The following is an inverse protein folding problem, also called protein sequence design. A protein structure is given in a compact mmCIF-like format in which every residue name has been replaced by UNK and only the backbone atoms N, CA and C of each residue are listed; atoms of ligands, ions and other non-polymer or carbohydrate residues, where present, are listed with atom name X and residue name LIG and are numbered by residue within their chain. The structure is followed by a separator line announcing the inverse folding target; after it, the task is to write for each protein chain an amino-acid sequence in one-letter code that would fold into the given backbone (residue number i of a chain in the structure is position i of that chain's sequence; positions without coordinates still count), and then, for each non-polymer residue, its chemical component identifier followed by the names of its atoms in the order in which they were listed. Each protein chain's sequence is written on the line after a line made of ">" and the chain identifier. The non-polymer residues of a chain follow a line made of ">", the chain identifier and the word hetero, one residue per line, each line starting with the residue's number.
data_IF_566865070347
#
_entry.id   IF_566865070347
#
_cell.length_a   1.000
_cell.length_b   1.000
_cell.length_c   1.000
_cell.angle_alpha   90.00
_cell.angle_beta   90.00
_cell.angle_gamma   90.00
#
_symmetry.space_group_name_H-M   'P 1'
#
loop_
_entity.id
_entity.type
_entity.pdbx_description
1 polymer ?
2 water ?
#
# COMPACT_ATOMS: atom_id res chain seq x y z
N UNK A 22 2.96 -9.03 -29.56
CA UNK A 22 3.30 -9.53 -28.20
C UNK A 22 3.42 -8.33 -27.27
N UNK A 23 2.55 -8.18 -26.25
CA UNK A 23 2.57 -7.05 -25.30
C UNK A 23 3.73 -7.19 -24.31
N UNK A 24 4.39 -6.07 -24.04
CA UNK A 24 5.40 -5.90 -23.00
C UNK A 24 4.71 -5.86 -21.61
N UNK A 25 5.23 -6.63 -20.68
CA UNK A 25 4.72 -6.70 -19.28
C UNK A 25 5.32 -5.54 -18.51
N UNK A 26 4.59 -5.06 -17.51
CA UNK A 26 5.08 -4.03 -16.58
C UNK A 26 6.09 -4.68 -15.62
N UNK A 27 7.19 -4.02 -15.32
CA UNK A 27 8.07 -4.50 -14.28
C UNK A 27 7.32 -4.40 -12.94
N UNK A 28 7.54 -5.34 -12.03
CA UNK A 28 6.79 -5.34 -10.73
C UNK A 28 7.46 -4.39 -9.72
N UNK A 29 8.65 -3.89 -9.96
CA UNK A 29 9.15 -2.66 -9.30
C UNK A 29 8.86 -1.47 -10.19
N UNK A 30 8.08 -0.43 -9.78
CA UNK A 30 7.83 0.70 -10.67
C UNK A 30 9.14 1.45 -10.98
N UNK A 31 9.35 1.70 -12.27
CA UNK A 31 10.45 2.53 -12.83
C UNK A 31 11.75 2.47 -11.99
N UNK A 32 12.26 1.27 -11.71
CA UNK A 32 13.60 1.09 -11.13
C UNK A 32 13.76 1.44 -9.66
N UNK A 33 12.69 1.75 -8.91
CA UNK A 33 12.85 2.10 -7.47
C UNK A 33 11.71 1.44 -6.69
N UNK A 34 12.01 0.84 -5.55
CA UNK A 34 11.00 0.31 -4.63
C UNK A 34 10.20 1.44 -3.98
N UNK A 35 10.83 2.60 -3.67
CA UNK A 35 10.20 3.56 -2.73
C UNK A 35 8.99 4.30 -3.31
N UNK A 36 7.94 4.36 -2.49
CA UNK A 36 6.73 5.13 -2.83
C UNK A 36 6.07 5.80 -1.63
N UNK A 37 4.92 6.44 -1.81
CA UNK A 37 4.13 7.11 -0.78
C UNK A 37 2.69 6.58 -0.82
N UNK A 38 2.10 6.39 0.33
CA UNK A 38 0.68 6.09 0.58
C UNK A 38 0.01 7.33 1.11
N UNK A 39 -0.67 8.10 0.26
CA UNK A 39 -1.12 9.49 0.55
C UNK A 39 -0.15 10.53 -0.08
N UNK A 40 -0.50 11.80 0.06
CA UNK A 40 0.23 12.86 -0.64
C UNK A 40 0.68 14.02 0.27
N UNK A 41 0.48 13.94 1.57
CA UNK A 41 0.86 15.13 2.39
C UNK A 41 2.36 15.50 2.32
N UNK A 42 3.23 14.48 2.18
CA UNK A 42 4.71 14.70 2.17
C UNK A 42 5.27 14.51 0.77
N UNK A 43 4.41 14.37 -0.25
CA UNK A 43 4.87 13.96 -1.60
C UNK A 43 5.83 14.98 -2.21
N UNK A 44 5.62 16.28 -2.00
CA UNK A 44 6.55 17.28 -2.59
C UNK A 44 7.95 17.07 -2.03
N UNK A 45 8.08 16.80 -0.75
CA UNK A 45 9.40 16.67 -0.08
C UNK A 45 10.11 15.38 -0.54
N UNK A 46 9.36 14.31 -0.83
CA UNK A 46 9.98 12.99 -1.11
C UNK A 46 10.18 12.70 -2.62
N UNK A 47 9.47 13.44 -3.51
CA UNK A 47 9.28 13.10 -4.92
C UNK A 47 10.54 12.60 -5.65
N UNK A 48 11.64 13.34 -5.47
CA UNK A 48 12.86 13.08 -6.28
C UNK A 48 13.52 11.72 -5.95
N UNK A 49 13.09 11.07 -4.86
CA UNK A 49 13.67 9.76 -4.44
C UNK A 49 12.65 8.62 -4.56
N UNK A 50 11.43 8.92 -5.02
CA UNK A 50 10.36 7.92 -5.22
C UNK A 50 10.29 7.53 -6.66
N UNK A 51 9.57 6.41 -6.92
CA UNK A 51 9.10 6.10 -8.31
C UNK A 51 7.56 6.19 -8.43
N UNK A 52 6.82 6.06 -7.34
CA UNK A 52 5.35 5.81 -7.42
C UNK A 52 4.61 6.33 -6.25
N UNK A 53 3.31 6.50 -6.31
CA UNK A 53 2.44 6.76 -5.12
C UNK A 53 1.03 6.21 -5.35
N UNK A 54 0.29 6.05 -4.30
CA UNK A 54 -1.16 5.83 -4.34
C UNK A 54 -1.87 6.74 -3.35
N UNK A 55 -3.18 6.92 -3.45
CA UNK A 55 -3.96 7.73 -2.50
C UNK A 55 -5.30 7.07 -2.22
N UNK A 56 -5.35 5.75 -2.28
CA UNK A 56 -6.58 4.96 -2.03
C UNK A 56 -7.72 5.21 -3.06
N UNK A 57 -7.50 6.06 -4.07
CA UNK A 57 -8.54 6.38 -5.09
C UNK A 57 -8.25 5.71 -6.43
N UNK A 58 -9.23 5.67 -7.37
CA UNK A 58 -9.02 5.12 -8.70
C UNK A 58 -8.00 5.84 -9.58
N UNK A 59 -7.70 7.11 -9.24
CA UNK A 59 -6.88 7.99 -10.10
C UNK A 59 -6.11 8.98 -9.24
N UNK A 60 -4.96 8.60 -8.62
CA UNK A 60 -4.19 9.52 -7.79
C UNK A 60 -3.88 10.78 -8.60
N UNK A 61 -4.24 11.95 -8.06
CA UNK A 61 -4.05 13.15 -8.94
C UNK A 61 -3.43 14.36 -8.23
N UNK A 62 -2.82 14.21 -7.05
CA UNK A 62 -2.09 15.38 -6.49
C UNK A 62 -1.10 15.92 -7.53
N UNK A 63 -1.03 17.23 -7.77
CA UNK A 63 -0.02 17.76 -8.67
C UNK A 63 1.40 17.59 -8.13
N UNK A 64 1.57 17.30 -6.84
CA UNK A 64 2.89 17.04 -6.24
C UNK A 64 3.53 15.76 -6.79
N UNK A 65 2.73 14.84 -7.33
CA UNK A 65 3.19 13.54 -7.86
C UNK A 65 3.60 13.55 -9.33
N UNK A 66 3.44 14.66 -10.05
CA UNK A 66 3.54 14.71 -11.53
C UNK A 66 4.85 14.05 -11.96
N UNK A 67 4.76 13.04 -12.81
CA UNK A 67 5.95 12.31 -13.30
C UNK A 67 6.13 10.97 -12.64
N UNK A 68 5.67 10.82 -11.40
CA UNK A 68 5.76 9.49 -10.74
C UNK A 68 4.67 8.57 -11.34
N UNK A 69 4.79 7.27 -11.09
CA UNK A 69 3.76 6.27 -11.48
C UNK A 69 2.56 6.36 -10.53
N UNK A 70 1.38 6.77 -10.99
CA UNK A 70 0.20 6.82 -10.13
C UNK A 70 -0.56 5.48 -10.10
N UNK A 71 -0.51 4.79 -8.99
CA UNK A 71 -1.05 3.43 -8.89
C UNK A 71 -2.53 3.55 -8.46
N UNK A 72 -3.43 2.91 -9.27
CA UNK A 72 -4.89 2.96 -9.04
C UNK A 72 -5.30 1.98 -7.93
N UNK A 73 -6.42 2.26 -7.29
CA UNK A 73 -7.03 1.32 -6.31
C UNK A 73 -8.55 1.26 -6.56
N UNK A 74 -9.14 0.07 -6.40
CA UNK A 74 -10.59 -0.04 -6.08
C UNK A 74 -10.71 -0.35 -4.56
N UNK A 75 -11.09 0.65 -3.78
CA UNK A 75 -11.00 0.57 -2.32
C UNK A 75 -11.96 -0.49 -1.75
N UNK A 76 -13.22 -0.51 -2.21
CA UNK A 76 -14.21 -1.40 -1.65
C UNK A 76 -15.37 -1.63 -2.60
N UNK A 77 -16.53 -2.00 -1.99
CA UNK A 77 -17.77 -2.31 -2.73
C UNK A 77 -18.82 -1.22 -2.74
N UNK A 78 -18.54 -0.05 -2.20
CA UNK A 78 -19.45 1.08 -2.30
C UNK A 78 -20.67 1.03 -1.39
N UNK A 79 -20.66 0.20 -0.35
CA UNK A 79 -21.75 0.14 0.66
C UNK A 79 -21.24 0.36 2.09
N UNK A 80 -19.98 0.78 2.27
CA UNK A 80 -19.41 1.07 3.61
C UNK A 80 -18.78 2.45 3.65
N UNK A 81 -19.44 3.46 3.15
CA UNK A 81 -19.04 4.85 3.39
C UNK A 81 -19.28 5.82 2.22
N UNK A 82 -19.38 7.10 2.57
CA UNK A 82 -19.56 8.17 1.53
C UNK A 82 -18.48 8.07 0.46
N UNK A 83 -17.22 8.11 0.89
CA UNK A 83 -16.07 8.05 -0.05
C UNK A 83 -16.02 6.68 -0.74
N UNK A 84 -16.39 5.60 -0.05
CA UNK A 84 -16.44 4.23 -0.67
C UNK A 84 -17.34 4.30 -1.92
N UNK A 85 -18.57 4.80 -1.73
CA UNK A 85 -19.50 4.90 -2.87
C UNK A 85 -18.98 5.82 -3.99
N UNK A 86 -18.40 6.94 -3.65
CA UNK A 86 -17.84 7.89 -4.68
C UNK A 86 -16.72 7.16 -5.47
N UNK A 87 -15.85 6.43 -4.76
CA UNK A 87 -14.70 5.74 -5.41
C UNK A 87 -15.18 4.61 -6.30
N UNK A 88 -16.19 3.87 -5.87
CA UNK A 88 -16.69 2.82 -6.81
C UNK A 88 -17.22 3.46 -8.12
N UNK A 89 -18.04 4.51 -8.00
CA UNK A 89 -18.58 5.20 -9.19
C UNK A 89 -17.43 5.70 -10.07
N UNK A 90 -16.40 6.37 -9.48
CA UNK A 90 -15.23 6.86 -10.26
C UNK A 90 -14.51 5.70 -10.95
N UNK A 91 -14.34 4.55 -10.30
CA UNK A 91 -13.68 3.35 -10.89
C UNK A 91 -14.46 2.81 -12.08
N UNK A 92 -15.78 2.74 -11.94
CA UNK A 92 -16.66 2.33 -13.03
C UNK A 92 -16.56 3.27 -14.25
N UNK A 93 -16.29 4.57 -14.02
CA UNK A 93 -16.27 5.60 -15.10
C UNK A 93 -14.85 5.78 -15.67
N UNK A 94 -13.84 5.02 -15.24
CA UNK A 94 -12.47 5.25 -15.79
C UNK A 94 -12.49 5.10 -17.31
N UNK A 95 -11.90 6.04 -18.05
CA UNK A 95 -11.99 5.96 -19.50
C UNK A 95 -10.73 5.26 -20.01
N UNK A 96 -9.99 4.53 -19.17
CA UNK A 96 -8.58 4.23 -19.47
C UNK A 96 -8.10 3.04 -18.64
N UNK A 97 -6.96 2.50 -19.03
CA UNK A 97 -6.32 1.38 -18.33
C UNK A 97 -5.06 1.86 -17.63
N UNK A 98 -4.94 1.77 -16.26
CA UNK A 98 -3.72 2.10 -15.55
C UNK A 98 -2.64 1.05 -15.81
N UNK A 99 -1.38 1.45 -15.56
CA UNK A 99 -0.28 0.47 -15.57
C UNK A 99 -0.37 -0.49 -14.37
N UNK A 100 -0.84 -0.02 -13.20
CA UNK A 100 -0.90 -0.83 -11.98
C UNK A 100 -2.24 -0.55 -11.27
N UNK A 101 -2.91 -1.63 -10.80
CA UNK A 101 -4.19 -1.45 -10.07
C UNK A 101 -4.19 -2.40 -8.87
N UNK A 102 -4.53 -1.87 -7.71
CA UNK A 102 -4.67 -2.67 -6.50
C UNK A 102 -6.15 -2.93 -6.16
N UNK A 103 -6.40 -4.10 -5.55
CA UNK A 103 -7.71 -4.42 -5.00
C UNK A 103 -7.99 -3.86 -3.61
N UNK A 104 -8.96 -4.44 -2.93
CA UNK A 104 -9.67 -3.80 -1.80
C UNK A 104 -8.72 -3.47 -0.62
N UNK A 105 -9.08 -2.37 0.05
CA UNK A 105 -8.31 -1.95 1.25
C UNK A 105 -8.91 -2.55 2.53
N UNK A 106 -8.28 -3.60 3.06
CA UNK A 106 -8.68 -4.16 4.39
C UNK A 106 -10.15 -4.61 4.39
N UNK A 107 -10.54 -5.54 3.49
CA UNK A 107 -11.91 -6.09 3.51
C UNK A 107 -12.20 -6.83 4.81
N UNK A 108 -11.17 -7.30 5.54
CA UNK A 108 -11.25 -8.02 6.82
C UNK A 108 -11.35 -7.09 8.05
N UNK A 109 -11.54 -5.80 7.87
CA UNK A 109 -11.77 -4.87 8.99
C UNK A 109 -13.01 -3.98 8.68
N UNK A 110 -13.56 -3.32 9.70
CA UNK A 110 -14.80 -2.55 9.66
C UNK A 110 -14.54 -1.07 9.96
N UNK A 111 -15.59 -0.29 9.80
CA UNK A 111 -15.54 1.15 10.05
C UNK A 111 -15.82 1.92 8.75
N UNK A 112 -16.86 2.73 8.75
CA UNK A 112 -17.27 3.49 7.54
C UNK A 112 -16.12 4.37 7.05
N UNK A 113 -15.77 4.19 5.77
CA UNK A 113 -14.60 4.87 5.12
C UNK A 113 -13.24 4.61 5.82
N UNK A 114 -13.16 3.58 6.65
CA UNK A 114 -11.89 3.21 7.33
C UNK A 114 -11.29 1.97 6.67
N UNK A 115 -12.04 0.90 6.63
CA UNK A 115 -11.68 -0.41 6.02
C UNK A 115 -12.86 -0.93 5.19
N UNK A 116 -12.58 -1.70 4.13
CA UNK A 116 -13.64 -2.01 3.16
C UNK A 116 -14.79 -2.86 3.76
N UNK A 117 -14.59 -3.75 4.73
CA UNK A 117 -15.69 -4.54 5.35
C UNK A 117 -16.61 -5.24 4.32
N UNK A 118 -15.98 -6.12 3.52
CA UNK A 118 -16.79 -6.93 2.57
C UNK A 118 -16.40 -8.40 2.75
N UNK A 119 -17.37 -9.29 2.51
CA UNK A 119 -17.05 -10.73 2.57
C UNK A 119 -16.33 -11.21 1.29
N UNK A 120 -15.84 -12.44 1.33
CA UNK A 120 -15.11 -13.04 0.19
C UNK A 120 -16.01 -13.13 -1.02
N UNK A 121 -17.29 -13.55 -0.86
CA UNK A 121 -18.23 -13.67 -1.98
C UNK A 121 -18.37 -12.31 -2.69
N UNK A 122 -18.59 -11.25 -1.93
CA UNK A 122 -18.72 -9.90 -2.50
C UNK A 122 -17.41 -9.45 -3.19
N UNK A 123 -16.27 -9.74 -2.56
CA UNK A 123 -14.99 -9.50 -3.18
C UNK A 123 -14.75 -10.15 -4.53
N UNK A 124 -15.12 -11.42 -4.60
CA UNK A 124 -14.96 -12.17 -5.88
C UNK A 124 -15.79 -11.52 -7.02
N UNK A 125 -17.01 -11.10 -6.69
CA UNK A 125 -17.89 -10.50 -7.72
C UNK A 125 -17.32 -9.17 -8.21
N UNK A 126 -16.80 -8.34 -7.30
CA UNK A 126 -16.19 -7.02 -7.67
C UNK A 126 -14.90 -7.26 -8.44
N UNK A 127 -14.09 -8.20 -7.99
CA UNK A 127 -12.78 -8.47 -8.64
C UNK A 127 -13.06 -8.92 -10.08
N UNK A 128 -13.93 -9.91 -10.29
CA UNK A 128 -14.15 -10.43 -11.65
C UNK A 128 -14.83 -9.36 -12.51
N UNK A 129 -15.72 -8.53 -11.98
CA UNK A 129 -16.49 -7.57 -12.84
C UNK A 129 -15.63 -6.37 -13.23
N UNK A 130 -14.79 -5.85 -12.28
CA UNK A 130 -14.08 -4.54 -12.43
C UNK A 130 -12.55 -4.64 -12.50
N UNK A 131 -11.93 -5.57 -11.76
CA UNK A 131 -10.44 -5.56 -11.69
C UNK A 131 -9.83 -6.50 -12.72
N UNK A 132 -10.33 -7.74 -12.84
CA UNK A 132 -9.76 -8.67 -13.83
C UNK A 132 -9.80 -8.12 -15.27
N UNK A 133 -10.86 -7.42 -15.72
CA UNK A 133 -10.80 -6.91 -17.09
C UNK A 133 -9.70 -5.89 -17.33
N UNK A 134 -9.35 -5.10 -16.32
CA UNK A 134 -8.18 -4.16 -16.42
C UNK A 134 -6.91 -4.97 -16.63
N UNK A 135 -6.74 -6.08 -15.93
CA UNK A 135 -5.59 -6.94 -16.17
C UNK A 135 -5.57 -7.54 -17.57
N UNK A 136 -6.73 -7.94 -18.10
CA UNK A 136 -6.84 -8.43 -19.50
C UNK A 136 -6.37 -7.35 -20.48
N UNK A 137 -6.62 -6.08 -20.19
CA UNK A 137 -6.19 -4.96 -21.06
C UNK A 137 -4.73 -4.56 -20.78
N UNK A 138 -4.01 -5.21 -19.86
CA UNK A 138 -2.56 -5.01 -19.64
C UNK A 138 -2.13 -4.48 -18.28
N UNK A 139 -3.07 -4.10 -17.41
CA UNK A 139 -2.61 -3.63 -16.08
C UNK A 139 -1.96 -4.77 -15.29
N UNK A 140 -0.91 -4.46 -14.49
CA UNK A 140 -0.44 -5.36 -13.43
C UNK A 140 -1.40 -5.26 -12.23
N UNK A 141 -1.81 -6.43 -11.71
CA UNK A 141 -2.85 -6.47 -10.64
C UNK A 141 -2.27 -6.74 -9.25
N UNK A 142 -2.72 -5.95 -8.28
CA UNK A 142 -2.32 -6.18 -6.89
C UNK A 142 -3.47 -6.82 -6.13
N UNK A 143 -3.16 -7.73 -5.19
CA UNK A 143 -4.18 -8.38 -4.37
C UNK A 143 -4.88 -7.36 -3.50
N UNK A 144 -6.06 -7.69 -2.94
CA UNK A 144 -6.52 -6.99 -1.74
C UNK A 144 -5.49 -7.11 -0.59
N UNK A 145 -5.51 -6.04 0.25
CA UNK A 145 -4.56 -5.89 1.40
C UNK A 145 -5.23 -6.17 2.74
N UNK A 146 -4.69 -7.12 3.50
CA UNK A 146 -5.38 -7.55 4.74
C UNK A 146 -4.98 -6.75 5.99
N UNK A 147 -5.95 -6.34 6.77
CA UNK A 147 -5.65 -5.70 8.10
C UNK A 147 -5.15 -6.74 9.09
N UNK A 148 -5.44 -8.01 8.92
CA UNK A 148 -5.00 -9.03 9.87
C UNK A 148 -3.51 -9.40 9.64
N UNK A 149 -2.86 -8.85 8.63
CA UNK A 149 -1.38 -9.06 8.49
C UNK A 149 -1.08 -10.55 8.41
N UNK A 150 -0.10 -11.09 9.09
CA UNK A 150 0.23 -12.53 9.02
C UNK A 150 -0.86 -13.45 9.62
N UNK A 151 -1.84 -12.89 10.34
CA UNK A 151 -2.93 -13.71 10.91
C UNK A 151 -4.14 -13.81 9.97
N UNK A 152 -4.07 -13.34 8.73
CA UNK A 152 -5.22 -13.33 7.84
C UNK A 152 -5.77 -14.76 7.55
N UNK A 153 -7.09 -14.74 7.36
CA UNK A 153 -7.82 -15.87 6.71
C UNK A 153 -8.60 -15.39 5.48
N UNK A 154 -8.92 -14.13 5.29
CA UNK A 154 -9.79 -13.69 4.17
C UNK A 154 -9.09 -13.96 2.82
N UNK A 155 -7.81 -13.54 2.67
CA UNK A 155 -7.13 -13.67 1.37
C UNK A 155 -6.93 -15.16 1.09
N UNK A 156 -6.76 -15.98 2.09
CA UNK A 156 -6.56 -17.43 1.84
C UNK A 156 -7.80 -18.04 1.20
N UNK A 157 -8.97 -17.61 1.69
CA UNK A 157 -10.26 -18.08 1.15
C UNK A 157 -10.47 -17.46 -0.24
N UNK A 158 -10.20 -16.16 -0.42
CA UNK A 158 -10.40 -15.47 -1.73
C UNK A 158 -9.55 -16.17 -2.78
N UNK A 159 -8.32 -16.52 -2.45
CA UNK A 159 -7.35 -17.14 -3.39
C UNK A 159 -7.82 -18.52 -3.88
N UNK A 160 -8.72 -19.17 -3.16
CA UNK A 160 -9.26 -20.49 -3.52
C UNK A 160 -10.52 -20.35 -4.38
N UNK A 161 -10.98 -19.16 -4.71
CA UNK A 161 -12.21 -18.97 -5.49
C UNK A 161 -11.88 -18.89 -6.98
N UNK A 162 -12.92 -18.90 -7.81
CA UNK A 162 -12.80 -18.82 -9.29
C UNK A 162 -12.65 -17.35 -9.68
N UNK A 163 -11.42 -16.94 -9.94
CA UNK A 163 -11.09 -15.57 -10.37
C UNK A 163 -10.80 -15.64 -11.87
N UNK A 164 -11.29 -14.72 -12.63
CA UNK A 164 -11.06 -14.78 -14.10
C UNK A 164 -9.58 -14.56 -14.45
N UNK A 165 -8.93 -13.73 -13.67
CA UNK A 165 -7.44 -13.53 -13.63
C UNK A 165 -7.03 -13.33 -12.17
N UNK A 166 -5.99 -14.05 -11.77
CA UNK A 166 -5.40 -13.82 -10.42
C UNK A 166 -4.52 -12.57 -10.40
N UNK A 167 -3.99 -12.24 -9.23
CA UNK A 167 -3.09 -11.07 -9.06
C UNK A 167 -1.65 -11.41 -9.46
N UNK A 168 -0.91 -10.35 -9.80
CA UNK A 168 0.55 -10.42 -10.12
C UNK A 168 1.46 -10.12 -8.89
N UNK A 169 0.99 -9.25 -7.98
CA UNK A 169 1.76 -8.88 -6.79
C UNK A 169 0.79 -8.91 -5.61
N UNK A 170 1.30 -9.38 -4.45
CA UNK A 170 0.51 -9.52 -3.23
C UNK A 170 0.65 -8.19 -2.45
N UNK A 171 -0.40 -7.45 -2.19
CA UNK A 171 -0.38 -6.17 -1.41
C UNK A 171 -0.49 -6.52 0.06
N UNK A 172 0.42 -5.98 0.89
CA UNK A 172 0.46 -6.19 2.37
C UNK A 172 0.54 -4.87 3.13
N UNK A 173 -0.03 -4.88 4.31
CA UNK A 173 0.06 -3.75 5.26
C UNK A 173 0.92 -4.23 6.45
N UNK A 174 1.98 -3.47 6.80
CA UNK A 174 2.86 -3.83 7.97
C UNK A 174 2.76 -2.76 9.07
N UNK A 175 2.11 -3.14 10.14
CA UNK A 175 1.91 -2.29 11.34
C UNK A 175 2.49 -3.12 12.47
N UNK A 176 3.78 -2.86 12.81
CA UNK A 176 4.59 -3.66 13.78
C UNK A 176 5.57 -2.72 14.49
N UNK A 177 6.10 -3.16 15.63
CA UNK A 177 6.93 -2.29 16.50
C UNK A 177 8.39 -2.65 16.36
N UNK A 178 8.79 -3.70 15.64
CA UNK A 178 10.20 -4.15 15.55
C UNK A 178 10.39 -4.89 14.22
N UNK A 179 11.64 -5.18 13.87
CA UNK A 179 11.95 -5.83 12.58
C UNK A 179 11.64 -7.32 12.63
N UNK A 180 11.56 -7.93 13.80
CA UNK A 180 11.10 -9.35 13.88
C UNK A 180 9.66 -9.44 13.33
N UNK A 181 8.77 -8.52 13.73
CA UNK A 181 7.38 -8.50 13.23
C UNK A 181 7.27 -8.21 11.74
N UNK A 182 8.10 -7.27 11.26
CA UNK A 182 8.13 -6.94 9.81
C UNK A 182 8.52 -8.21 9.03
N UNK A 183 9.56 -8.90 9.46
CA UNK A 183 10.06 -10.10 8.75
C UNK A 183 9.00 -11.19 8.80
N UNK A 184 8.27 -11.32 9.88
CA UNK A 184 7.27 -12.40 10.00
C UNK A 184 6.12 -12.17 9.00
N UNK A 185 5.75 -10.92 8.75
CA UNK A 185 4.73 -10.60 7.73
C UNK A 185 5.28 -10.95 6.35
N UNK A 186 6.49 -10.53 6.03
CA UNK A 186 7.07 -10.86 4.69
C UNK A 186 7.10 -12.37 4.48
N UNK A 187 7.61 -13.12 5.44
CA UNK A 187 7.75 -14.58 5.29
C UNK A 187 6.39 -15.25 5.12
N UNK A 188 5.40 -14.84 5.91
CA UNK A 188 4.06 -15.41 5.76
C UNK A 188 3.53 -15.22 4.34
N UNK A 189 3.61 -14.00 3.78
CA UNK A 189 2.98 -13.71 2.50
C UNK A 189 3.81 -14.29 1.35
N UNK A 190 5.13 -14.39 1.41
CA UNK A 190 5.91 -15.12 0.39
C UNK A 190 5.62 -16.63 0.47
N UNK A 191 5.72 -17.19 1.64
CA UNK A 191 5.54 -18.65 1.77
C UNK A 191 4.14 -19.11 1.33
N UNK A 192 3.12 -18.30 1.68
CA UNK A 192 1.71 -18.67 1.42
C UNK A 192 1.30 -18.43 -0.07
N UNK A 193 1.72 -17.31 -0.67
CA UNK A 193 1.23 -16.90 -2.02
C UNK A 193 2.29 -16.99 -3.10
N UNK A 194 3.58 -16.94 -2.75
CA UNK A 194 4.62 -17.30 -3.75
C UNK A 194 4.69 -16.29 -4.91
N UNK A 195 4.28 -15.04 -4.65
CA UNK A 195 4.33 -13.93 -5.60
C UNK A 195 5.10 -12.76 -4.98
N UNK A 196 5.66 -11.87 -5.83
CA UNK A 196 6.31 -10.67 -5.28
C UNK A 196 5.37 -9.83 -4.41
N UNK A 197 5.93 -9.15 -3.41
CA UNK A 197 5.19 -8.36 -2.45
C UNK A 197 5.27 -6.86 -2.72
N UNK A 198 4.20 -6.13 -2.52
CA UNK A 198 4.21 -4.66 -2.34
C UNK A 198 3.69 -4.37 -0.95
N UNK A 199 4.49 -3.58 -0.17
CA UNK A 199 4.06 -3.10 1.16
C UNK A 199 3.33 -1.77 0.95
N UNK A 200 2.01 -1.82 0.80
CA UNK A 200 1.24 -0.67 0.29
C UNK A 200 0.88 0.34 1.40
N UNK A 201 1.02 -0.08 2.64
CA UNK A 201 1.04 0.86 3.81
C UNK A 201 1.97 0.24 4.84
N UNK A 202 2.80 1.06 5.52
CA UNK A 202 3.55 0.65 6.76
C UNK A 202 3.64 1.82 7.73
N UNK A 203 3.61 1.43 9.01
CA UNK A 203 3.84 2.41 10.12
C UNK A 203 4.23 1.61 11.35
N UNK A 204 4.96 2.30 12.27
CA UNK A 204 5.42 1.73 13.57
C UNK A 204 4.24 1.76 14.56
N UNK A 205 3.75 0.58 14.92
CA UNK A 205 2.57 0.37 15.80
C UNK A 205 2.83 -0.84 16.69
N UNK A 206 2.50 -0.66 17.96
CA UNK A 206 2.37 -1.78 18.94
C UNK A 206 1.03 -2.46 18.66
N UNK A 207 0.99 -3.27 17.61
CA UNK A 207 -0.28 -3.75 17.05
C UNK A 207 -1.01 -4.65 18.04
N UNK A 208 -0.30 -5.47 18.83
CA UNK A 208 -0.92 -6.40 19.80
C UNK A 208 -1.47 -5.69 21.04
N UNK A 209 -1.09 -4.43 21.29
CA UNK A 209 -1.55 -3.65 22.49
C UNK A 209 -2.61 -2.60 22.11
N UNK A 210 -3.77 -3.08 21.69
CA UNK A 210 -4.92 -2.19 21.31
C UNK A 210 -4.49 -1.25 20.16
N UNK A 211 -3.66 -1.73 19.26
CA UNK A 211 -3.23 -0.94 18.06
C UNK A 211 -2.69 0.41 18.54
N UNK A 212 -1.66 0.43 19.42
CA UNK A 212 -1.13 1.70 19.97
C UNK A 212 0.02 2.14 19.06
N UNK A 213 -0.12 3.28 18.34
CA UNK A 213 0.96 3.78 17.52
C UNK A 213 2.22 4.07 18.35
N UNK A 214 3.40 3.83 17.77
CA UNK A 214 4.68 4.27 18.41
C UNK A 214 4.64 5.80 18.59
N UNK A 215 5.22 6.28 19.69
CA UNK A 215 5.26 7.74 20.00
C UNK A 215 6.66 8.22 20.44
N UNK A 216 7.66 7.35 20.43
CA UNK A 216 9.03 7.72 20.78
C UNK A 216 9.79 8.08 19.50
N UNK A 217 10.15 9.37 19.36
CA UNK A 217 10.78 9.82 18.12
C UNK A 217 12.07 9.05 17.83
N UNK A 218 12.91 8.86 18.86
CA UNK A 218 14.16 8.13 18.61
C UNK A 218 13.92 6.73 18.05
N UNK A 219 13.05 6.01 18.75
CA UNK A 219 12.69 4.62 18.27
C UNK A 219 12.12 4.66 16.83
N UNK A 220 11.23 5.62 16.56
CA UNK A 220 10.58 5.70 15.22
C UNK A 220 11.66 5.95 14.16
N UNK A 221 12.60 6.90 14.46
CA UNK A 221 13.66 7.20 13.46
C UNK A 221 14.50 5.95 13.15
N UNK A 222 14.85 5.15 14.16
CA UNK A 222 15.63 3.92 13.95
C UNK A 222 14.77 2.87 13.18
N UNK A 223 13.51 2.75 13.60
CA UNK A 223 12.57 1.79 12.89
C UNK A 223 12.45 2.09 11.38
N UNK A 224 12.31 3.37 11.05
CA UNK A 224 12.24 3.81 9.64
C UNK A 224 13.55 3.43 8.91
N UNK A 225 14.68 3.80 9.54
CA UNK A 225 15.97 3.51 8.88
C UNK A 225 16.11 2.00 8.62
N UNK A 226 15.84 1.24 9.68
CA UNK A 226 15.98 -0.24 9.62
C UNK A 226 15.01 -0.87 8.59
N UNK A 227 13.75 -0.39 8.56
CA UNK A 227 12.77 -1.03 7.65
C UNK A 227 13.08 -0.74 6.19
N UNK A 228 13.57 0.43 5.83
CA UNK A 228 13.94 0.76 4.45
C UNK A 228 15.12 -0.15 4.06
N UNK A 229 16.11 -0.27 4.97
CA UNK A 229 17.24 -1.14 4.61
C UNK A 229 16.75 -2.58 4.39
N UNK A 230 15.90 -3.06 5.28
CA UNK A 230 15.39 -4.46 5.19
C UNK A 230 14.64 -4.64 3.84
N UNK A 231 13.73 -3.71 3.55
CA UNK A 231 12.94 -3.82 2.27
C UNK A 231 13.89 -3.78 1.07
N UNK A 232 14.86 -2.85 1.01
CA UNK A 232 15.76 -2.72 -0.18
C UNK A 232 16.57 -4.01 -0.39
N UNK A 233 17.00 -4.67 0.69
CA UNK A 233 17.80 -5.91 0.59
C UNK A 233 16.92 -7.16 0.30
N UNK A 234 15.63 -7.12 0.60
CA UNK A 234 14.81 -8.35 0.51
C UNK A 234 14.40 -8.59 -0.97
N UNK A 235 14.70 -9.76 -1.51
CA UNK A 235 14.46 -10.04 -2.95
C UNK A 235 12.96 -10.08 -3.28
N UNK A 236 12.12 -10.39 -2.31
CA UNK A 236 10.66 -10.57 -2.55
C UNK A 236 9.88 -9.28 -2.39
N UNK A 237 10.42 -8.23 -1.79
CA UNK A 237 9.74 -6.93 -1.66
C UNK A 237 10.09 -6.08 -2.87
N UNK A 238 9.12 -5.80 -3.74
CA UNK A 238 9.38 -5.04 -4.99
C UNK A 238 8.91 -3.58 -4.89
N UNK A 239 8.17 -3.19 -3.85
CA UNK A 239 7.69 -1.80 -3.66
C UNK A 239 7.28 -1.65 -2.21
N UNK A 240 7.41 -0.42 -1.68
CA UNK A 240 6.95 -0.10 -0.32
C UNK A 240 6.44 1.34 -0.27
N UNK A 241 5.60 1.67 0.69
CA UNK A 241 4.97 3.00 0.76
C UNK A 241 4.65 3.40 2.21
N UNK A 242 5.27 4.52 2.67
CA UNK A 242 4.99 5.16 3.99
C UNK A 242 3.57 5.77 3.99
N UNK A 243 2.72 5.42 4.95
CA UNK A 243 1.34 5.94 5.01
C UNK A 243 1.25 7.23 5.83
N UNK A 244 0.38 8.13 5.44
CA UNK A 244 0.01 9.32 6.22
C UNK A 244 -1.44 9.22 6.72
N UNK A 245 -2.09 8.04 6.66
CA UNK A 245 -3.47 7.90 7.12
C UNK A 245 -3.65 8.27 8.57
N UNK A 246 -4.87 8.59 8.95
CA UNK A 246 -5.18 9.04 10.31
C UNK A 246 -5.28 7.82 11.22
N UNK A 247 -5.30 8.09 12.52
CA UNK A 247 -5.34 7.03 13.53
C UNK A 247 -3.97 6.52 13.91
N UNK A 248 -2.90 7.17 13.48
CA UNK A 248 -1.51 6.68 13.77
C UNK A 248 -0.78 7.62 14.76
N UNK A 249 -1.53 8.42 15.54
CA UNK A 249 -0.93 9.28 16.57
C UNK A 249 -0.32 10.55 16.01
N UNK A 250 0.32 11.32 16.89
CA UNK A 250 0.81 12.66 16.53
C UNK A 250 2.28 12.65 16.05
N UNK A 251 3.00 11.54 16.25
CA UNK A 251 4.47 11.48 15.97
C UNK A 251 4.75 10.87 14.57
N UNK A 252 4.02 9.83 14.19
CA UNK A 252 4.19 9.19 12.86
C UNK A 252 3.91 10.15 11.69
N UNK A 253 2.94 11.09 11.77
CA UNK A 253 2.63 11.90 10.57
C UNK A 253 3.87 12.52 9.96
N UNK A 254 4.06 12.44 8.61
CA UNK A 254 5.34 12.92 8.02
C UNK A 254 5.39 14.44 7.84
N UNK A 255 4.32 15.19 8.14
CA UNK A 255 4.28 16.67 8.01
C UNK A 255 3.80 17.26 9.36
N UNK A 256 4.55 18.27 9.83
CA UNK A 256 4.21 19.03 11.07
C UNK A 256 2.96 19.91 10.88
N UNK A 257 2.35 20.37 11.98
CA UNK A 257 1.16 21.26 11.91
C UNK A 257 1.48 22.54 11.12
N UNK A 258 2.72 23.03 11.12
CA UNK A 258 3.07 24.28 10.40
C UNK A 258 3.35 24.05 8.89
N UNK A 259 3.22 22.82 8.39
CA UNK A 259 3.41 22.49 6.96
C UNK A 259 4.81 21.95 6.61
N UNK A 260 5.75 22.07 7.53
CA UNK A 260 7.15 21.67 7.32
C UNK A 260 7.28 20.13 7.48
N UNK A 261 8.30 19.54 6.85
CA UNK A 261 8.54 18.07 6.96
C UNK A 261 8.83 17.73 8.42
N UNK A 262 8.16 16.73 9.01
CA UNK A 262 8.34 16.33 10.44
C UNK A 262 9.60 15.51 10.57
N UNK A 263 10.02 15.30 11.84
CA UNK A 263 11.19 14.43 12.10
C UNK A 263 11.00 13.03 11.53
N UNK A 264 9.77 12.49 11.61
CA UNK A 264 9.43 11.17 11.01
C UNK A 264 9.50 11.21 9.47
N UNK A 265 8.99 12.31 8.90
CA UNK A 265 9.09 12.51 7.46
C UNK A 265 10.53 12.62 6.95
N UNK A 266 11.36 13.33 7.74
CA UNK A 266 12.82 13.48 7.45
C UNK A 266 13.52 12.12 7.57
N UNK A 267 13.14 11.27 8.54
CA UNK A 267 13.80 9.95 8.65
C UNK A 267 13.54 9.14 7.35
N UNK A 268 12.31 9.17 6.83
CA UNK A 268 12.00 8.48 5.55
C UNK A 268 12.80 9.08 4.41
N UNK A 269 12.80 10.43 4.31
CA UNK A 269 13.57 11.10 3.22
C UNK A 269 15.03 10.65 3.24
N UNK A 270 15.65 10.68 4.41
CA UNK A 270 17.09 10.34 4.51
C UNK A 270 17.36 8.87 4.20
N UNK A 271 16.45 7.98 4.52
CA UNK A 271 16.57 6.50 4.26
C UNK A 271 16.45 6.25 2.76
N UNK A 272 15.40 6.77 2.12
CA UNK A 272 15.20 6.49 0.66
C UNK A 272 16.22 7.16 -0.22
N UNK A 273 16.81 8.27 0.26
CA UNK A 273 17.87 8.96 -0.53
C UNK A 273 19.16 8.12 -0.55
N UNK A 274 19.39 7.26 0.42
CA UNK A 274 20.59 6.38 0.45
C UNK A 274 20.57 5.45 -0.77
N UNK A 275 19.40 5.12 -1.34
CA UNK A 275 19.27 4.15 -2.43
C UNK A 275 19.11 4.83 -3.77
N UNK A 276 19.20 6.15 -3.80
CA UNK A 276 19.09 6.97 -5.02
C UNK A 276 20.51 7.55 -5.30
N UNK A 277 21.28 6.84 -6.13
CA UNK A 277 22.69 7.19 -6.49
C UNK A 277 22.93 7.15 -7.99
N UNK A 278 21.88 7.10 -8.78
CA UNK A 278 21.97 7.23 -10.26
C UNK A 278 20.65 7.80 -10.76
#
# INVERSE_FOLDING_TARGET
>A
MGSSHHHHHHSSGLVPAGSHMEFAQHPLTPNGRKAGSAGDTALAFWKDHLSWWHDWTPAPSSPKGAGLVPVSMLWGGGNNGQKDAQRLQQFEHLNSTPAYVMGFNEPDCSGADVSADIDVNTGVSLWNSLIAPMGQKGAALGSPAMCRQKDESWLKQFNQQQLTKSWDFTSIHIFKSDMTGVQADIDYYWNTYQKPLWVTEFACVFDQNNFTPCTDQNQINQWISDIVDLFEANEHVLAYAYTDGLGLGSVWPPVNSDGSLSQSGQAYLNAISKYHSR
#
